data_IF_830010390659
#
_entry.id   IF_830010390659
#
_cell.length_a   1.000
_cell.length_b   1.000
_cell.length_c   1.000
_cell.angle_alpha   90.00
_cell.angle_beta   90.00
_cell.angle_gamma   90.00
#
_symmetry.space_group_name_H-M   'P 1'
#
loop_
_entity.id
_entity.type
_entity.pdbx_description
1 polymer ?
#
# COMPACT_ATOMS: atom_id res chain seq x y z
N UNK A 1 11.26 -14.00 -6.02
CA UNK A 1 10.34 -13.34 -6.95
C UNK A 1 9.30 -13.69 -6.49
N UNK A 2 8.74 -14.76 -7.04
CA UNK A 2 7.58 -15.08 -6.78
C UNK A 2 6.77 -15.14 -5.29
N UNK A 3 7.62 -15.51 -4.17
CA UNK A 3 7.59 -16.05 -2.99
C UNK A 3 7.33 -14.28 -2.36
N UNK A 4 8.48 -13.17 -3.06
CA UNK A 4 8.20 -12.01 -2.40
C UNK A 4 6.74 -11.16 -2.84
N UNK A 5 6.26 -11.43 -4.39
CA UNK A 5 4.76 -10.73 -4.56
C UNK A 5 4.04 -12.08 -3.58
N UNK A 6 3.77 -12.94 -3.04
CA UNK A 6 2.87 -13.31 -2.54
C UNK A 6 3.31 -12.65 -1.07
N UNK A 7 4.29 -12.02 -0.49
CA UNK A 7 4.18 -11.97 0.65
C UNK A 7 3.45 -10.19 0.72
N UNK A 8 4.22 -9.51 -0.20
CA UNK A 8 3.77 -8.35 -0.50
C UNK A 8 2.05 -8.22 -0.66
N UNK A 9 1.49 -8.97 -1.28
CA UNK A 9 -0.28 -9.33 -1.67
C UNK A 9 -0.69 -9.86 -0.30
N UNK A 10 0.02 -10.28 0.45
CA UNK A 10 -0.36 -10.78 1.92
C UNK A 10 -0.47 -9.42 2.95
N UNK A 11 0.89 -8.57 2.77
CA UNK A 11 0.95 -7.59 3.76
C UNK A 11 -0.43 -6.38 3.15
N UNK A 12 -0.30 -6.21 2.13
CA UNK A 12 -1.82 -5.53 1.47
C UNK A 12 -2.75 -5.76 1.87
N UNK A 13 -3.36 -6.97 1.90
CA UNK A 13 -4.65 -7.34 2.07
C UNK A 13 -4.64 -6.94 4.08
N UNK A 14 -3.39 -7.10 4.61
CA UNK A 14 -3.69 -7.13 6.08
C UNK A 14 -4.11 -5.76 6.19
N UNK A 15 -3.16 -4.59 5.81
CA UNK A 15 -3.73 -3.05 6.10
C UNK A 15 -4.75 -2.73 5.62
N UNK A 16 -5.19 -3.25 4.15
CA UNK A 16 -6.69 -2.65 4.19
C UNK A 16 -7.64 -3.55 5.10
N UNK A 17 -7.50 -4.73 4.95
CA UNK A 17 -8.79 -5.46 6.37
C UNK A 17 -8.77 -4.92 7.94
N UNK A 18 -7.03 -4.25 7.72
CA UNK A 18 -7.06 -3.11 8.86
C UNK A 18 -8.00 -1.99 8.93
N UNK A 19 -7.73 -1.40 7.92
CA UNK A 19 -8.35 -0.04 7.30
C UNK A 19 -9.91 -0.19 7.29
N UNK A 20 -10.52 -1.49 6.73
CA UNK A 20 -11.37 -1.55 6.98
C UNK A 20 -12.47 -1.86 8.14
N UNK A 21 -11.74 -2.36 9.24
CA UNK A 21 -12.18 -1.97 10.83
C UNK A 21 -12.41 -0.11 11.53
N UNK A 22 -11.30 0.40 10.81
CA UNK A 22 -12.02 1.79 11.28
C UNK A 22 -12.95 3.02 10.17
N UNK A 23 -12.54 2.03 9.34
CA UNK A 23 -13.77 2.62 8.30
C UNK A 23 -15.20 2.30 8.09
N UNK A 24 -16.37 2.70 7.65
CA UNK A 24 -18.23 1.79 7.62
C UNK A 24 -17.69 2.12 6.02
N UNK A 25 -16.73 1.75 5.31
CA UNK A 25 -16.44 1.19 4.11
C UNK A 25 -17.57 -0.40 3.76
N UNK A 26 -17.76 0.01 2.65
CA UNK A 26 -18.74 -1.72 1.73
C UNK A 26 -17.77 -2.32 1.32
N UNK A 27 -16.75 -1.75 0.97
CA UNK A 27 -15.87 -2.51 0.34
C UNK A 27 -14.40 -1.35 0.59
N UNK A 28 -13.62 -1.58 1.32
CA UNK A 28 -12.26 -1.06 1.12
C UNK A 28 -11.18 -0.83 0.11
N UNK A 29 -11.55 -2.27 -0.68
CA UNK A 29 -11.12 -2.35 -1.95
C UNK A 29 -11.38 -1.38 -3.08
N UNK A 30 -12.61 -1.33 -3.26
CA UNK A 30 -13.19 -0.37 -4.50
C UNK A 30 -12.35 0.91 -3.78
N UNK A 31 -12.66 1.32 -2.63
CA UNK A 31 -12.49 2.35 -1.98
C UNK A 31 -10.72 2.79 -2.42
N UNK A 32 -10.00 2.08 -1.83
CA UNK A 32 -8.63 1.90 -2.28
C UNK A 32 -8.39 2.20 -4.00
N UNK A 33 -8.80 1.13 -4.95
CA UNK A 33 -8.73 1.31 -6.44
C UNK A 33 -9.07 2.70 -6.92
N UNK A 34 -10.27 3.17 -6.15
CA UNK A 34 -10.67 4.89 -6.31
C UNK A 34 -9.75 5.46 -6.33
N UNK A 35 -9.21 5.75 -5.04
CA UNK A 35 -7.99 6.12 -4.65
C UNK A 35 -6.95 6.42 -5.89
N UNK A 36 -6.56 5.07 -5.64
CA UNK A 36 -5.03 4.61 -6.41
C UNK A 36 -5.35 5.68 -8.19
N UNK A 37 -6.79 5.33 -8.42
CA UNK A 37 -6.91 5.78 -9.71
C UNK A 37 -6.62 7.66 -9.93
N UNK A 38 -7.28 8.17 -8.89
CA UNK A 38 -7.62 9.72 -8.46
C UNK A 38 -6.02 10.23 -8.61
N UNK A 39 -5.02 9.65 -7.59
CA UNK A 39 -4.07 9.92 -7.34
C UNK A 39 -3.30 9.75 -9.19
N UNK A 40 -3.30 8.70 -9.32
CA UNK A 40 -2.77 8.71 -10.52
C UNK A 40 -2.92 9.40 -11.57
N UNK A 41 -4.20 10.31 -11.74
CA UNK A 41 -4.92 11.61 -12.60
C UNK A 41 -3.90 12.61 -12.15
N UNK A 42 -4.08 13.20 -10.67
CA UNK A 42 -3.61 13.60 -10.09
C UNK A 42 -1.94 14.01 -10.04
N UNK A 43 -0.81 12.95 -10.43
CA UNK A 43 0.22 12.73 -10.31
C UNK A 43 0.40 11.67 -11.59
N UNK A 44 0.67 12.07 -12.93
CA UNK A 44 0.74 11.58 -13.60
C UNK A 44 2.06 10.93 -13.46
N UNK A 45 3.25 11.38 -13.37
CA UNK A 45 4.54 11.49 -13.61
C UNK A 45 5.31 10.44 -12.43
N UNK A 46 4.19 10.39 -11.48
CA UNK A 46 4.65 9.58 -10.31
C UNK A 46 4.65 7.86 -10.66
N UNK A 47 5.85 7.15 -10.47
CA UNK A 47 5.59 5.61 -10.51
C UNK A 47 4.57 4.70 -9.93
N UNK A 48 4.22 3.97 -10.35
CA UNK A 48 2.71 3.19 -9.74
C UNK A 48 2.69 2.56 -8.20
N UNK A 49 4.31 2.33 -8.07
CA UNK A 49 4.22 1.78 -6.57
C UNK A 49 4.38 2.63 -5.70
N UNK A 50 4.82 3.94 -5.89
CA UNK A 50 4.90 4.99 -5.29
C UNK A 50 3.37 5.38 -5.04
N UNK A 51 2.44 5.38 -6.28
CA UNK A 51 1.12 6.12 -6.06
C UNK A 51 0.02 4.94 -4.77
N UNK A 52 0.71 3.73 -5.03
CA UNK A 52 -0.12 3.03 -4.41
C UNK A 52 0.52 3.06 -2.74
N UNK A 53 1.51 3.59 -2.59
CA UNK A 53 2.66 3.82 -1.17
C UNK A 53 1.35 5.28 -0.37
N UNK A 54 1.42 6.44 -1.16
CA UNK A 54 1.05 6.99 -1.00
C UNK A 54 -0.53 7.45 -0.48
N UNK A 55 -1.63 6.68 -1.09
CA UNK A 55 -3.06 6.23 -1.03
C UNK A 55 -3.13 5.02 0.28
N UNK A 56 -2.04 4.46 0.68
CA UNK A 56 -1.72 3.31 2.13
C UNK A 56 -1.46 4.54 2.97
N UNK A 57 -0.38 4.99 2.78
CA UNK A 57 0.09 6.13 3.86
C UNK A 57 -1.15 6.96 4.47
N UNK A 58 -1.90 7.49 3.27
CA UNK A 58 -2.74 8.68 3.80
C UNK A 58 -3.72 7.85 4.15
N UNK A 59 -4.56 6.78 4.01
CA UNK A 59 -5.20 5.76 5.42
C UNK A 59 -4.60 5.47 6.63
N UNK A 60 -3.72 5.23 6.67
CA UNK A 60 -2.70 4.68 8.03
C UNK A 60 -2.33 6.19 8.90
N UNK A 61 -2.09 7.26 8.08
CA UNK A 61 -2.20 8.62 9.07
C UNK A 61 -3.22 8.89 9.89
N UNK A 62 -4.58 8.25 9.31
CA UNK A 62 -5.95 9.00 10.06
C UNK A 62 -6.77 8.28 11.42
N UNK A 63 -5.89 7.56 11.44
CA UNK A 63 -6.61 6.02 12.20
C UNK A 63 -5.36 5.82 13.74
N UNK A 64 -4.43 6.49 13.58
CA UNK A 64 -3.44 6.77 14.51
C UNK A 64 -3.21 4.92 15.07
N UNK A 65 -3.28 3.88 14.17
CA UNK A 65 -3.30 2.69 14.72
C UNK A 65 -1.45 2.64 14.50
N UNK A 66 -0.88 1.74 15.56
CA UNK A 66 0.09 1.50 15.58
C UNK A 66 0.83 -0.01 15.04
N UNK A 67 -0.16 -1.09 14.57
CA UNK A 67 -0.35 -1.83 13.69
C UNK A 67 -0.45 -1.33 12.13
N UNK A 68 -1.14 -0.08 11.54
CA UNK A 68 -1.15 0.12 10.25
C UNK A 68 0.26 0.61 10.59
N UNK A 69 0.72 1.58 11.42
CA UNK A 69 2.21 1.77 11.13
C UNK A 69 3.47 1.38 11.17
N UNK A 70 3.28 0.24 12.16
CA UNK A 70 4.10 -1.16 11.62
C UNK A 70 4.31 -1.80 9.93
N UNK A 71 2.77 -2.03 9.99
CA UNK A 71 2.79 -2.59 8.45
C UNK A 71 3.19 -1.85 7.20
N UNK A 72 2.80 -0.86 7.61
CA UNK A 72 3.48 0.27 6.28
C UNK A 72 5.12 0.11 6.04
N UNK A 73 5.43 -0.16 7.36
CA UNK A 73 7.01 -0.26 7.27
C UNK A 73 7.31 -1.29 6.49
N UNK A 74 6.96 -2.48 6.96
CA UNK A 74 7.50 -3.64 6.13
C UNK A 74 6.59 -4.05 5.12
N UNK A 75 5.82 -2.77 4.65
CA UNK A 75 5.08 -2.96 2.97
C UNK A 75 6.17 -2.29 2.08
N UNK A 76 7.03 -1.13 3.21
CA UNK A 76 7.75 -0.03 2.29
C UNK A 76 8.99 -0.73 2.15
N UNK A 77 9.67 -2.17 2.72
CA UNK A 77 10.17 -2.65 2.78
C UNK A 77 10.84 -3.46 1.72
N UNK A 78 9.77 -4.33 1.96
CA UNK A 78 9.58 -5.04 0.75
C UNK A 78 9.56 -4.83 -0.34
N UNK A 79 9.01 -3.29 -0.65
CA UNK A 79 8.94 -2.84 -1.92
C UNK A 79 10.60 -2.63 -2.71
N UNK A 80 11.20 -1.68 -1.24
CA UNK A 80 12.54 -1.29 -1.34
C UNK A 80 13.36 -2.41 -1.60
N UNK A 81 13.51 -3.20 -1.27
CA UNK A 81 14.50 -4.46 -1.28
C UNK A 81 14.33 -4.94 -2.35
N UNK A 82 12.95 -5.01 -3.20
CA UNK A 82 12.85 -5.61 -4.42
C UNK A 82 13.22 -4.72 -5.93
N UNK A 83 13.18 -3.63 -5.52
CA UNK A 83 13.82 -2.29 -6.37
C UNK A 83 15.09 -2.23 -6.40
N UNK A 84 15.92 -2.55 -5.46
CA UNK A 84 17.74 -3.06 -5.24
C UNK A 84 18.14 -4.33 -6.17
N UNK A 85 17.41 -5.32 -6.09
CA UNK A 85 17.72 -6.49 -6.54
C UNK A 85 17.15 -6.60 -8.39
N UNK A 86 16.43 -5.42 -8.84
CA UNK A 86 16.36 -5.35 -10.05
C UNK A 86 17.41 -4.26 -10.71
N UNK A 87 18.19 -3.30 -9.66
CA UNK A 87 19.09 -2.96 -10.05
C UNK A 87 20.83 -3.51 -10.17
N UNK A 88 20.46 -4.70 -9.92
CA UNK A 88 21.84 -5.24 -9.61
C UNK A 88 21.77 -6.49 -10.76
N UNK A 89 21.02 -6.52 -11.20
CA UNK A 89 21.10 -7.79 -12.03
C UNK A 89 20.70 -7.41 -13.61
#
# INVERSE_FOLDING_TARGET
>A
MLEEKIIMSQIKSQILSRIEKHTESKSIQLDFDFLLALQKEQAPELRQDLVEICVIESFVKLYEDKTLDYLLYEYMDSKLTHSIERTAA
#
